data_IF_636915067389
#
_entry.id   IF_636915067389
#
_cell.length_a   1.000
_cell.length_b   1.000
_cell.length_c   1.000
_cell.angle_alpha   90.00
_cell.angle_beta   90.00
_cell.angle_gamma   90.00
#
_symmetry.space_group_name_H-M   'P 1'
#
loop_
_entity.id
_entity.type
_entity.pdbx_description
1 polymer ?
#
# COMPACT_ATOMS: atom_id res chain seq x y z
N UNK A 1 -5.52 -32.85 10.65
CA UNK A 1 -6.21 -32.34 9.43
C UNK A 1 -6.43 -31.11 9.91
N UNK A 2 -4.70 -30.07 9.58
CA UNK A 2 -4.79 -28.94 9.57
C UNK A 2 -5.09 -28.54 8.56
N UNK A 3 -6.37 -27.76 8.26
CA UNK A 3 -6.69 -26.98 7.61
C UNK A 3 -6.02 -25.53 7.29
N UNK A 4 -5.55 -25.64 5.61
CA UNK A 4 -4.21 -24.83 5.46
C UNK A 4 -5.67 -23.61 5.10
N UNK A 5 -5.69 -22.70 5.91
CA UNK A 5 -6.74 -21.17 5.36
C UNK A 5 -5.47 -20.89 4.47
N UNK A 6 -6.84 -20.72 3.05
CA UNK A 6 -5.93 -19.72 2.47
C UNK A 6 -6.72 -18.14 1.97
N UNK A 7 -6.03 -17.00 1.71
CA UNK A 7 -7.25 -15.98 1.18
C UNK A 7 -6.69 -15.75 -0.29
N UNK A 8 -7.80 -15.75 -1.17
CA UNK A 8 -7.39 -15.25 -2.33
C UNK A 8 -7.97 -13.71 -2.22
N UNK A 9 -7.23 -12.94 -2.75
CA UNK A 9 -7.64 -11.22 -3.19
C UNK A 9 -8.01 -11.38 -4.97
N UNK A 10 -8.92 -10.88 -5.45
CA UNK A 10 -9.11 -10.37 -6.44
C UNK A 10 -8.77 -9.14 -6.37
N UNK A 11 -7.83 -8.24 -6.77
CA UNK A 11 -7.81 -6.79 -6.92
C UNK A 11 -7.78 -6.06 -8.28
N UNK A 12 -8.00 -4.87 -8.61
CA UNK A 12 -7.48 -3.91 -9.50
C UNK A 12 -6.89 -3.54 -9.41
N UNK A 13 -6.18 -2.68 -9.95
CA UNK A 13 -5.35 -1.31 -9.32
C UNK A 13 -6.12 -0.40 -9.13
N UNK A 14 -5.30 0.16 -7.73
CA UNK A 14 -6.37 0.91 -7.02
C UNK A 14 -6.41 2.70 -7.67
N UNK A 15 -7.67 2.56 -7.57
CA UNK A 15 -7.75 4.15 -8.22
C UNK A 15 -7.96 5.48 -7.95
N UNK A 16 -7.61 5.23 -6.45
CA UNK A 16 -6.84 6.48 -5.77
C UNK A 16 -6.15 6.06 -4.36
N UNK A 17 -6.08 6.93 -3.31
CA UNK A 17 -4.63 6.79 -2.19
C UNK A 17 -4.97 5.79 -1.30
N UNK A 18 -7.08 5.48 -1.27
CA UNK A 18 -7.40 4.76 -0.72
C UNK A 18 -6.89 3.59 -0.31
N UNK A 19 -7.00 2.96 -1.53
CA UNK A 19 -6.04 1.54 -2.08
C UNK A 19 -4.44 1.30 -2.08
N UNK A 20 -4.17 2.55 -1.24
CA UNK A 20 -2.37 2.46 -1.83
C UNK A 20 -2.08 1.26 -1.50
N UNK A 21 -2.69 0.80 -0.16
CA UNK A 21 -2.02 -0.43 0.93
C UNK A 21 -1.87 -1.44 -0.23
N UNK A 22 -2.07 -1.62 -1.38
CA UNK A 22 -2.22 -3.08 -2.31
C UNK A 22 -0.80 -2.67 -2.81
N UNK A 23 -0.15 -1.83 -3.21
CA UNK A 23 1.14 -1.54 -3.41
C UNK A 23 2.37 -1.81 -2.61
N UNK A 24 1.90 -1.21 -1.25
CA UNK A 24 2.76 -1.13 -0.09
C UNK A 24 2.81 -2.98 0.10
N UNK A 25 1.78 -3.58 0.19
CA UNK A 25 1.19 -5.02 0.45
C UNK A 25 1.76 -5.94 -0.39
N UNK A 26 2.51 -5.49 -1.37
CA UNK A 26 3.03 -6.23 -2.98
C UNK A 26 4.16 -5.79 -3.51
N UNK A 27 4.43 -5.05 -2.84
CA UNK A 27 5.94 -4.28 -3.25
C UNK A 27 6.94 -4.92 -4.05
N UNK A 28 7.30 -6.24 -3.21
CA UNK A 28 8.22 -6.76 -3.68
C UNK A 28 7.93 -7.33 -5.42
N UNK A 29 6.43 -7.63 -5.76
CA UNK A 29 6.03 -8.16 -7.11
C UNK A 29 6.18 -6.79 -7.75
N UNK A 30 5.88 -5.74 -7.60
CA UNK A 30 4.99 -4.44 -8.00
C UNK A 30 7.11 -3.94 -8.49
N UNK A 31 8.16 -3.80 -7.63
CA UNK A 31 9.01 -3.79 -7.85
C UNK A 31 9.80 -4.59 -8.89
N UNK A 32 9.56 -5.58 -9.77
CA UNK A 32 9.51 -6.71 -10.59
C UNK A 32 9.28 -6.35 -11.82
N UNK A 33 7.54 -5.93 -11.58
CA UNK A 33 6.76 -5.74 -12.65
C UNK A 33 7.23 -4.29 -13.18
N UNK A 34 7.41 -3.19 -12.59
CA UNK A 34 7.36 -1.75 -13.06
C UNK A 34 8.59 -1.24 -11.91
N UNK A 35 10.42 -1.18 -12.46
CA UNK A 35 10.97 -1.11 -11.53
C UNK A 35 11.59 0.56 -11.81
N UNK A 36 10.89 1.04 -12.65
CA UNK A 36 11.17 2.33 -12.83
C UNK A 36 9.86 2.99 -11.98
N UNK A 37 9.40 2.90 -11.60
CA UNK A 37 8.18 3.13 -10.66
C UNK A 37 8.23 2.35 -9.21
N UNK A 38 8.68 1.83 -8.74
CA UNK A 38 8.74 0.90 -7.90
C UNK A 38 10.04 -0.06 -7.32
N UNK A 39 10.68 0.74 -6.16
CA UNK A 39 12.29 -0.30 -5.67
C UNK A 39 11.67 -0.98 -4.81
N UNK A 40 12.16 -2.13 -4.24
CA UNK A 40 12.25 -3.26 -2.97
C UNK A 40 13.20 -3.71 -3.15
N UNK A 41 14.42 -3.74 -2.22
CA UNK A 41 15.52 -4.07 -1.36
C UNK A 41 15.64 -5.70 -2.68
N UNK A 42 14.50 -7.08 -2.18
CA UNK A 42 14.88 -8.08 -2.82
C UNK A 42 13.54 -8.03 -4.01
N UNK A 43 13.45 -7.84 -5.30
CA UNK A 43 12.32 -8.01 -5.91
C UNK A 43 12.06 -9.46 -6.15
N UNK A 44 10.41 -9.76 -6.17
CA UNK A 44 9.72 -10.89 -6.56
C UNK A 44 9.03 -11.09 -7.77
N UNK A 45 9.77 -12.14 -8.61
CA UNK A 45 8.57 -12.79 -9.72
C UNK A 45 7.10 -13.19 -9.53
N UNK A 46 6.90 -12.58 -10.65
CA UNK A 46 4.91 -13.37 -10.50
C UNK A 46 5.01 -14.61 -10.07
N UNK A 47 4.19 -14.94 -9.29
CA UNK A 47 3.83 -16.51 -8.53
C UNK A 47 4.90 -16.43 -7.48
N UNK A 48 5.79 -16.07 -7.12
CA UNK A 48 7.09 -16.46 -6.12
C UNK A 48 6.57 -15.93 -4.87
N UNK A 49 6.44 -17.03 -4.24
CA UNK A 49 6.39 -17.32 -2.79
C UNK A 49 7.31 -16.06 -1.72
N UNK A 50 6.55 -15.16 -0.98
CA UNK A 50 7.30 -14.60 0.30
C UNK A 50 6.47 -15.11 1.36
N UNK A 51 7.17 -15.17 2.40
CA UNK A 51 7.05 -15.32 3.68
C UNK A 51 7.02 -13.70 4.51
N UNK A 52 6.16 -14.35 5.30
CA UNK A 52 5.71 -12.85 6.11
C UNK A 52 5.27 -13.08 7.58
N UNK A 53 6.35 -12.62 8.56
CA UNK A 53 5.77 -12.70 10.23
C UNK A 53 5.38 -11.28 10.58
N UNK A 54 4.30 -11.24 11.67
CA UNK A 54 3.95 -10.32 12.25
C UNK A 54 5.36 -10.09 13.77
N UNK A 55 5.90 -9.22 13.90
CA UNK A 55 7.17 -9.12 14.89
C UNK A 55 7.15 -7.37 14.97
N UNK A 56 7.04 -7.92 16.56
CA UNK A 56 7.07 -6.70 17.51
C UNK A 56 5.88 -5.76 16.75
N UNK A 57 4.47 -5.92 16.12
CA UNK A 57 3.47 -5.21 15.80
C UNK A 57 3.72 -4.69 14.13
N UNK A 58 4.49 -5.30 13.61
CA UNK A 58 5.25 -5.06 12.42
C UNK A 58 5.25 -6.31 11.69
N UNK A 59 4.48 -6.41 10.49
CA UNK A 59 4.87 -7.32 9.19
C UNK A 59 6.45 -7.03 8.59
N UNK A 60 6.77 -8.35 8.88
CA UNK A 60 8.57 -8.15 8.12
C UNK A 60 8.54 -9.42 7.17
N UNK A 61 9.51 -9.20 6.51
CA UNK A 61 9.39 -10.48 5.42
C UNK A 61 10.81 -11.87 5.81
N UNK A 62 10.47 -12.52 5.91
CA UNK A 62 11.23 -14.01 6.83
C UNK A 62 11.43 -14.81 5.30
N UNK A 63 13.15 -15.39 6.11
CA UNK A 63 13.16 -16.51 4.81
C UNK A 63 12.70 -17.33 4.48
N UNK A 64 11.57 -18.26 5.47
CA UNK A 64 11.37 -19.27 5.26
C UNK A 64 9.35 -19.46 5.74
N UNK A 65 8.87 -20.28 5.41
CA UNK A 65 7.61 -20.50 5.75
C UNK A 65 8.03 -21.52 7.77
N UNK A 66 9.06 -21.81 8.28
CA UNK A 66 9.11 -22.55 9.05
C UNK A 66 9.15 -21.99 10.10
N UNK A 67 8.58 -22.42 11.23
CA UNK A 67 8.04 -21.44 12.56
C UNK A 67 9.65 -21.85 13.53
N UNK A 68 9.16 -20.57 13.91
CA UNK A 68 10.55 -19.70 14.47
C UNK A 68 9.93 -19.39 16.05
N UNK A 69 10.96 -19.21 16.86
CA UNK A 69 10.86 -18.76 18.31
C UNK A 69 11.09 -17.24 18.37
N UNK A 70 10.26 -16.31 18.75
CA UNK A 70 10.42 -14.60 18.62
C UNK A 70 10.05 -14.35 20.22
N UNK A 71 10.97 -13.73 21.19
CA UNK A 71 10.14 -13.23 21.88
C UNK A 71 9.55 -14.12 23.15
N UNK A 72 10.09 -15.96 23.10
CA UNK A 72 9.62 -16.66 24.29
C UNK A 72 8.18 -16.77 23.06
N UNK A 73 7.39 -16.39 21.82
CA UNK A 73 6.90 -16.85 21.01
C UNK A 73 7.36 -18.11 20.03
N UNK A 74 6.55 -18.46 19.35
CA UNK A 74 6.25 -19.38 18.78
C UNK A 74 6.03 -18.82 17.58
N UNK A 75 6.32 -18.60 16.43
CA UNK A 75 5.85 -17.80 15.10
C UNK A 75 5.67 -18.62 14.44
N UNK A 76 4.57 -18.76 13.28
CA UNK A 76 4.25 -19.00 11.68
C UNK A 76 4.31 -18.09 11.01
N UNK A 77 5.09 -17.77 9.84
CA UNK A 77 5.23 -17.16 8.88
C UNK A 77 4.25 -17.72 8.15
N UNK A 78 3.49 -16.85 7.27
CA UNK A 78 2.44 -16.85 6.29
C UNK A 78 2.98 -16.87 5.05
N UNK A 79 2.68 -17.41 3.78
CA UNK A 79 3.41 -17.25 2.49
C UNK A 79 2.14 -16.10 2.41
N UNK A 80 2.55 -15.29 1.07
CA UNK A 80 2.22 -14.64 0.10
C UNK A 80 2.47 -14.57 -1.19
N UNK A 81 2.06 -14.43 -2.28
CA UNK A 81 2.57 -13.96 -3.79
C UNK A 81 1.04 -13.16 -4.63
N UNK A 82 1.87 -12.55 -5.06
CA UNK A 82 1.49 -11.99 -6.55
C UNK A 82 1.24 -12.79 -8.12
N UNK A 83 0.39 -12.93 -8.83
CA UNK A 83 0.10 -13.29 -9.97
C UNK A 83 -1.03 -12.60 -10.71
N UNK A 84 0.08 -11.72 -11.86
CA UNK A 84 -0.77 -10.78 -12.38
C UNK A 84 -1.83 -11.24 -13.11
N UNK A 85 -2.95 -11.07 -13.60
CA UNK A 85 -3.75 -11.32 -14.36
C UNK A 85 -4.76 -10.07 -15.24
N UNK A 86 -4.14 -10.44 -16.95
CA UNK A 86 -4.78 -9.05 -17.61
C UNK A 86 -5.76 -9.71 -18.12
N UNK A 87 -6.89 -8.82 -18.97
CA UNK A 87 -8.53 -9.04 -19.34
C UNK A 87 -7.76 -10.21 -20.31
N UNK A 88 -6.58 -9.76 -21.21
CA UNK A 88 -6.28 -10.74 -21.96
C UNK A 88 -6.13 -12.08 -21.55
N UNK A 89 -5.71 -12.64 -20.93
CA UNK A 89 -5.44 -13.64 -20.27
C UNK A 89 -7.05 -14.79 -20.33
N UNK A 90 -8.10 -13.68 -20.33
CA UNK A 90 -9.32 -14.88 -19.60
C UNK A 90 -9.72 -14.87 -21.31
N UNK A 91 -10.17 -15.75 -22.19
CA UNK A 91 -10.70 -16.00 -23.02
C UNK A 91 -12.00 -16.04 -23.76
N UNK A 92 -13.05 -16.23 -22.56
CA UNK A 92 -14.22 -16.13 -22.74
C UNK A 92 -14.54 -14.08 -22.54
N UNK A 93 -13.09 -13.66 -22.11
CA UNK A 93 -13.30 -11.63 -22.32
C UNK A 93 -12.89 -10.97 -23.24
N UNK A 94 -12.09 -12.18 -23.76
CA UNK A 94 -10.71 -11.52 -24.93
C UNK A 94 -11.91 -11.26 -26.35
N UNK A 95 -12.96 -12.36 -26.72
CA UNK A 95 -13.74 -12.62 -27.16
C UNK A 95 -15.07 -11.48 -27.47
N UNK A 96 -15.06 -10.53 -26.47
CA UNK A 96 -16.38 -9.97 -26.15
C UNK A 96 -16.39 -8.56 -26.69
N UNK A 97 -17.09 -8.37 -26.29
CA UNK A 97 -17.72 -6.34 -26.53
C UNK A 97 -16.89 -5.73 -25.50
N UNK A 98 -16.24 -6.86 -24.20
CA UNK A 98 -15.58 -6.26 -22.73
C UNK A 98 -14.64 -4.90 -23.09
N UNK A 99 -13.85 -5.44 -23.85
CA UNK A 99 -12.81 -4.83 -24.06
C UNK A 99 -13.12 -3.46 -24.86
N UNK A 100 -13.90 -3.47 -25.88
CA UNK A 100 -14.32 -2.16 -26.55
C UNK A 100 -14.80 -1.23 -25.69
N UNK A 101 -15.82 -1.98 -24.42
CA UNK A 101 -16.10 -0.76 -23.63
C UNK A 101 -15.09 -0.39 -22.37
N UNK A 102 -14.34 -0.97 -22.05
CA UNK A 102 -12.85 -0.78 -21.25
C UNK A 102 -11.75 -0.03 -22.42
N UNK A 103 -11.69 -0.09 -23.33
CA UNK A 103 -11.00 1.02 -24.40
C UNK A 103 -11.72 2.29 -24.27
N UNK A 104 -13.07 2.61 -24.22
CA UNK A 104 -13.43 3.79 -24.23
C UNK A 104 -13.34 4.70 -23.16
N UNK A 105 -13.12 3.95 -22.20
CA UNK A 105 -12.73 4.90 -20.59
C UNK A 105 -11.94 5.82 -20.70
N UNK A 106 -11.67 6.74 -20.22
CA UNK A 106 -10.90 7.62 -19.69
C UNK A 106 -9.49 6.73 -19.01
N UNK A 107 -8.27 7.44 -19.63
CA UNK A 107 -6.69 7.56 -18.66
C UNK A 107 -7.20 8.15 -17.18
N UNK A 108 -6.72 7.37 -16.33
CA UNK A 108 -5.95 6.61 -16.09
C UNK A 108 -6.72 5.00 -15.89
N UNK A 109 -7.64 5.49 -15.83
CA UNK A 109 -9.00 4.55 -15.36
C UNK A 109 -8.86 3.17 -16.61
N UNK A 110 -8.33 3.06 -18.24
CA UNK A 110 -8.71 3.01 -19.23
C UNK A 110 -7.11 1.70 -19.09
N UNK A 111 -6.17 2.56 -18.71
CA UNK A 111 -4.68 1.48 -18.88
C UNK A 111 -4.96 0.66 -17.31
N UNK A 112 -5.72 1.10 -16.41
CA UNK A 112 -5.81 0.27 -14.83
C UNK A 112 -6.77 -0.87 -15.32
N UNK A 113 -7.52 -1.17 -15.71
CA UNK A 113 -8.62 -1.99 -16.08
C UNK A 113 -8.35 -2.73 -17.58
N UNK A 114 -8.03 -2.06 -18.31
CA UNK A 114 -7.37 -2.86 -19.63
C UNK A 114 -6.17 -3.46 -19.44
N UNK A 115 -5.29 -3.19 -19.07
CA UNK A 115 -4.07 -3.38 -18.88
C UNK A 115 -3.41 -3.94 -18.10
N UNK A 116 -4.36 -3.64 -16.60
CA UNK A 116 -4.20 -4.04 -15.17
C UNK A 116 -2.63 -3.22 -14.78
N UNK A 117 -2.70 -1.94 -15.16
CA UNK A 117 -1.31 -1.37 -15.01
C UNK A 117 -1.36 -0.60 -13.73
N UNK A 118 -0.98 -1.09 -12.90
CA UNK A 118 -1.10 -0.78 -11.25
C UNK A 118 0.02 0.39 -11.25
N UNK A 119 1.25 0.82 -12.13
CA UNK A 119 1.55 1.60 -11.88
C UNK A 119 1.04 3.24 -12.79
N UNK A 120 -0.30 2.97 -13.13
CA UNK A 120 -0.81 4.34 -13.47
C UNK A 120 -1.67 4.74 -12.61
N UNK A 121 -1.67 3.63 -11.17
CA UNK A 121 -2.79 4.21 -9.69
C UNK A 121 -2.42 5.57 -9.41
N UNK A 122 -1.36 5.89 -9.90
CA UNK A 122 -1.10 7.05 -8.80
C UNK A 122 -0.82 8.35 -9.57
N UNK A 123 -1.45 8.87 -10.63
CA UNK A 123 -1.41 10.26 -10.94
C UNK A 123 -2.09 10.81 -9.87
N UNK A 124 -1.67 11.86 -9.36
CA UNK A 124 -1.98 12.89 -8.54
C UNK A 124 -3.41 13.44 -9.21
N UNK A 125 -4.36 13.75 -8.21
CA UNK A 125 -5.76 14.28 -8.56
C UNK A 125 -5.11 16.15 -8.96
N UNK A 126 -5.81 16.41 -9.73
CA UNK A 126 -5.37 17.85 -10.83
C UNK A 126 -5.53 18.95 -9.87
N UNK A 127 -6.75 18.46 -8.86
CA UNK A 127 -7.20 19.01 -7.38
C UNK A 127 -6.74 18.87 -6.84
N UNK A 128 -5.82 18.06 -6.44
CA UNK A 128 -5.06 17.73 -5.31
C UNK A 128 -3.84 19.13 -4.54
N UNK A 129 -4.56 20.02 -4.19
CA UNK A 129 -3.49 20.63 -3.33
C UNK A 129 -2.01 20.34 -2.90
N UNK A 130 -1.74 19.71 -2.24
CA UNK A 130 -0.71 18.84 -1.60
C UNK A 130 -0.56 17.63 -1.77
N UNK A 131 0.47 17.06 -2.83
CA UNK A 131 0.52 15.29 -3.17
C UNK A 131 1.15 14.81 -2.14
N UNK A 132 0.56 13.70 -2.40
CA UNK A 132 0.44 12.71 -1.29
C UNK A 132 2.14 12.00 -0.87
N UNK A 133 2.78 11.97 -1.96
CA UNK A 133 4.42 12.32 -1.47
C UNK A 133 4.75 12.97 -0.64
N UNK A 134 4.14 14.44 -0.53
CA UNK A 134 4.78 15.00 0.52
C UNK A 134 4.04 14.91 1.57
N UNK A 135 3.25 14.56 1.82
CA UNK A 135 1.91 14.15 3.26
C UNK A 135 2.92 12.70 3.76
N UNK A 136 3.41 11.83 2.97
CA UNK A 136 4.51 10.37 3.07
C UNK A 136 5.75 11.29 3.65
N UNK A 137 6.86 12.28 3.45
CA UNK A 137 7.82 12.13 3.64
C UNK A 137 7.55 13.39 4.67
N UNK A 138 6.32 14.18 5.32
CA UNK A 138 6.33 15.08 6.67
C UNK A 138 6.14 13.76 7.71
N UNK A 139 5.50 12.72 7.13
CA UNK A 139 5.02 11.85 8.27
C UNK A 139 5.99 10.97 8.82
N UNK A 140 6.69 10.48 7.54
CA UNK A 140 8.19 10.10 7.62
C UNK A 140 9.56 10.69 8.74
N UNK A 141 9.39 11.97 8.52
CA UNK A 141 10.02 12.91 9.06
C UNK A 141 9.64 13.20 10.50
N UNK A 142 8.68 13.32 10.71
CA UNK A 142 8.17 13.14 12.10
C UNK A 142 8.28 11.59 13.19
N UNK A 143 8.27 10.97 12.53
CA UNK A 143 8.40 9.41 12.89
C UNK A 143 9.62 9.55 13.49
N UNK A 144 10.95 9.99 12.42
CA UNK A 144 12.54 9.68 12.31
C UNK A 144 12.97 10.96 13.47
N UNK A 145 12.93 12.02 13.67
CA UNK A 145 13.35 13.17 14.27
C UNK A 145 12.59 13.07 15.57
N UNK A 146 13.45 13.26 16.29
CA UNK A 146 13.15 13.39 17.64
C UNK A 146 12.64 15.08 18.50
N UNK A 147 11.45 14.89 19.34
CA UNK A 147 10.91 16.01 19.24
C UNK A 147 12.07 17.20 19.96
N UNK A 148 12.21 18.44 18.81
CA UNK A 148 13.07 19.61 19.33
C UNK A 148 13.16 19.58 21.09
N UNK A 149 14.09 20.09 21.88
CA UNK A 149 13.88 20.68 23.40
C UNK A 149 13.80 22.55 23.20
N UNK A 150 12.79 22.75 22.71
CA UNK A 150 12.03 23.83 22.17
C UNK A 150 11.22 24.22 23.04
N UNK A 151 10.79 25.69 23.44
CA UNK A 151 9.93 25.72 24.22
C UNK A 151 8.72 25.85 23.24
N UNK A 152 7.04 25.12 23.73
CA UNK A 152 5.94 24.98 23.31
C UNK A 152 6.20 26.60 21.99
N UNK A 153 5.83 26.89 20.87
CA UNK A 153 5.37 28.18 20.13
C UNK A 153 4.00 27.95 19.58
N UNK A 154 3.05 27.59 19.79
CA UNK A 154 2.00 27.03 19.26
C UNK A 154 0.86 26.13 19.77
N UNK A 155 -0.16 26.27 19.52
CA UNK A 155 -1.31 25.44 19.73
C UNK A 155 -2.70 25.22 18.84
N UNK A 156 -3.07 24.14 17.93
CA UNK A 156 -3.88 24.36 16.93
C UNK A 156 -5.19 23.64 17.90
N UNK A 157 -6.35 24.06 17.59
CA UNK A 157 -7.27 23.00 18.26
C UNK A 157 -8.19 22.93 16.76
N UNK A 158 -8.91 21.45 16.77
CA UNK A 158 -10.29 21.36 15.94
C UNK A 158 -11.09 20.93 16.54
N UNK A 159 -12.18 22.01 16.56
CA UNK A 159 -13.18 21.25 17.45
C UNK A 159 -14.40 20.69 16.76
N UNK A 160 -14.32 19.36 17.63
CA UNK A 160 -15.05 18.91 17.01
C UNK A 160 -17.40 18.68 17.84
N UNK A 161 -17.80 19.48 17.20
CA UNK A 161 -19.03 19.63 17.62
C UNK A 161 -20.05 18.72 18.10
N UNK A 162 -19.51 17.76 18.36
CA UNK A 162 -20.13 15.71 18.55
C UNK A 162 -20.25 15.27 17.20
N UNK A 163 -20.41 13.78 17.75
CA UNK A 163 -20.44 12.96 16.19
C UNK A 163 -19.61 12.09 16.35
N UNK A 164 -19.09 11.38 15.26
CA UNK A 164 -18.15 10.44 14.91
C UNK A 164 -16.38 11.44 15.27
N UNK A 165 -16.45 12.46 14.58
CA UNK A 165 -15.51 13.30 14.75
C UNK A 165 -14.77 13.88 16.09
N UNK A 166 -13.04 13.14 16.21
CA UNK A 166 -12.51 13.73 17.50
C UNK A 166 -12.00 15.00 17.41
N UNK A 167 -12.68 15.60 18.77
CA UNK A 167 -11.28 16.64 19.15
C UNK A 167 -9.85 16.80 18.98
N UNK A 168 -9.30 17.56 18.36
CA UNK A 168 -7.98 17.12 18.02
C UNK A 168 -6.97 18.69 18.46
N UNK A 169 -6.25 18.09 18.96
CA UNK A 169 -4.83 19.55 20.05
C UNK A 169 -3.90 19.49 19.38
N UNK A 170 -3.03 20.06 18.66
CA UNK A 170 -1.47 20.15 18.04
C UNK A 170 -1.03 20.72 18.56
N UNK A 171 0.44 20.41 19.35
CA UNK A 171 0.69 21.18 19.28
C UNK A 171 2.08 21.67 18.81
N UNK A 172 2.94 23.01 18.85
CA UNK A 172 3.96 23.07 17.90
C UNK A 172 5.24 23.40 18.92
N UNK A 173 6.56 22.82 18.24
CA UNK A 173 7.74 23.36 18.79
C UNK A 173 8.49 23.89 17.48
N UNK A 174 9.00 25.15 17.28
CA UNK A 174 9.51 25.52 15.93
C UNK A 174 9.15 25.17 15.08
N UNK A 175 9.74 23.80 14.12
CA UNK A 175 8.95 23.66 12.95
C UNK A 175 8.22 22.08 13.56
N UNK A 176 8.49 21.47 14.67
CA UNK A 176 8.08 20.22 14.80
C UNK A 176 6.36 20.29 15.28
N UNK A 177 5.80 19.40 14.74
CA UNK A 177 4.41 19.27 15.55
C UNK A 177 3.90 18.27 16.39
N UNK A 178 3.16 17.87 17.03
CA UNK A 178 2.84 16.79 18.81
C UNK A 178 1.44 16.50 18.18
#
# INVERSE_FOLDING_TARGET
>A
DHLLTSFLYLINPPLDDAGSWVIDYFLPWFSFLFPDKYSHPNPAAPGELRWYATLNCKETEVESGEAFDHNGERIRPLSRTFIPAKLMDNPYLSDSNYATVLQSLPEPLRSQLLYGDFAAAFMADPWQCIPTAWVKLAQKRWMEQPKPETSQSGVGVDVARGGKDALVISKRFGHWFD
#
